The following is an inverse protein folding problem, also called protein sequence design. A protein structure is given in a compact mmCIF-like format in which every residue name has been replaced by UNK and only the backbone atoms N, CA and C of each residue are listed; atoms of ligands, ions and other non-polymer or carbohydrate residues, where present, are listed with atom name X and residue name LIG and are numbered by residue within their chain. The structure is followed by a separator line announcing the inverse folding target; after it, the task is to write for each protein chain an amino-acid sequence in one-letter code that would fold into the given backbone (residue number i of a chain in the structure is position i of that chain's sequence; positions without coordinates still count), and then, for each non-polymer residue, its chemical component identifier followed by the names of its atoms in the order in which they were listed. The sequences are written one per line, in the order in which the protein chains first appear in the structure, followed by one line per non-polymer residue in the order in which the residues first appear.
data_IF_084238848766
#
_entry.id   IF_084238848766
#
_cell.length_a   1.000
_cell.length_b   1.000
_cell.length_c   1.000
_cell.angle_alpha   90.00
_cell.angle_beta   90.00
_cell.angle_gamma   90.00
#
_symmetry.space_group_name_H-M   'P 1'
#
loop_
_entity.id
_entity.type
_entity.pdbx_description
1 polymer ?
#
# COMPACT_ATOMS: atom_id res chain seq x y z
N UNK A 1 21.99 7.96 -0.91
CA UNK A 1 21.43 7.37 0.22
C UNK A 1 20.27 7.78 0.46
N UNK A 2 20.68 8.84 1.23
CA UNK A 2 19.49 10.13 2.10
C UNK A 2 18.53 10.89 1.67
N UNK A 3 19.39 10.98 0.42
CA UNK A 3 18.31 12.11 -0.54
C UNK A 3 17.09 10.95 -1.38
N UNK A 4 17.66 9.85 -1.81
CA UNK A 4 16.34 9.28 -2.33
C UNK A 4 15.17 8.23 -1.14
N UNK A 5 15.12 8.50 0.45
CA UNK A 5 14.95 8.35 0.94
C UNK A 5 13.95 9.41 1.08
N UNK A 6 14.42 10.75 0.95
CA UNK A 6 13.36 11.94 1.25
C UNK A 6 12.58 11.99 -0.08
N UNK A 7 13.13 11.41 -1.49
CA UNK A 7 11.98 11.42 -2.20
C UNK A 7 10.75 10.65 -1.79
N UNK A 8 11.26 9.50 -1.87
CA UNK A 8 10.22 8.16 -1.41
C UNK A 8 9.59 8.82 -0.66
N UNK A 9 9.93 9.18 0.72
CA UNK A 9 8.96 9.91 1.55
C UNK A 9 8.00 10.95 1.50
N UNK A 10 8.41 11.89 0.25
CA UNK A 10 7.23 13.02 -0.62
C UNK A 10 6.56 12.39 -1.52
N UNK A 11 6.50 11.37 -2.36
CA UNK A 11 5.95 10.80 -3.08
C UNK A 11 4.84 9.86 -1.81
N UNK A 12 5.07 9.32 -0.90
CA UNK A 12 4.68 8.41 0.23
C UNK A 12 3.19 9.70 0.64
N UNK A 13 3.68 10.70 1.07
CA UNK A 13 3.08 12.11 1.47
C UNK A 13 2.47 12.82 1.09
N UNK A 14 2.47 12.37 -0.69
CA UNK A 14 1.68 12.54 -1.67
C UNK A 14 0.40 11.50 -2.01
N UNK A 15 0.45 10.33 -1.94
CA UNK A 15 -0.29 9.48 -1.68
C UNK A 15 -1.18 9.69 -0.37
N UNK A 16 -0.52 9.64 0.92
CA UNK A 16 -1.22 10.35 1.91
C UNK A 16 -2.52 11.43 1.90
N UNK A 17 -2.19 12.19 1.68
CA UNK A 17 -2.51 13.57 1.34
C UNK A 17 -4.07 13.40 0.85
N UNK A 18 -4.28 12.60 0.07
CA UNK A 18 -5.53 11.72 -0.96
C UNK A 18 -6.48 11.28 0.61
N UNK A 19 -5.86 10.87 1.59
CA UNK A 19 -7.09 10.12 2.73
C UNK A 19 -7.32 11.54 2.99
N UNK A 20 -8.62 11.76 3.26
CA UNK A 20 -9.61 12.35 4.40
C UNK A 20 -10.43 11.55 4.80
N UNK A 21 -11.50 12.43 5.98
CA UNK A 21 -12.03 12.04 6.59
C UNK A 21 -13.17 11.23 6.59
N UNK A 22 -13.62 10.72 5.80
CA UNK A 22 -14.28 9.66 4.74
C UNK A 22 -13.34 8.66 4.15
N UNK A 23 -12.16 8.59 4.36
CA UNK A 23 -11.58 7.48 3.46
C UNK A 23 -12.07 6.21 4.07
N UNK A 24 -12.27 5.29 3.52
CA UNK A 24 -12.13 3.56 3.79
C UNK A 24 -10.73 3.34 4.17
N UNK A 25 -10.53 1.94 4.62
CA UNK A 25 -9.93 0.99 5.04
C UNK A 25 -9.45 0.66 3.41
N UNK A 26 -10.19 0.45 2.65
CA UNK A 26 -9.99 0.19 1.17
C UNK A 26 -9.46 1.29 0.57
N UNK A 27 -9.79 2.40 0.45
CA UNK A 27 -8.58 4.01 -0.40
C UNK A 27 -7.83 3.45 0.06
N UNK A 28 -7.24 3.54 1.94
CA UNK A 28 -6.16 3.44 2.41
C UNK A 28 -4.99 2.36 1.78
N UNK A 29 -5.68 0.90 1.69
CA UNK A 29 -4.94 0.00 0.95
C UNK A 29 -4.38 -0.01 -0.29
N UNK A 30 -5.79 0.63 -1.14
CA UNK A 30 -5.26 1.09 -2.71
C UNK A 30 -4.01 2.11 -3.19
N UNK A 31 -4.16 3.15 -1.81
CA UNK A 31 -3.13 3.94 -2.16
C UNK A 31 -2.06 3.73 -1.23
N UNK A 32 -1.73 2.96 -0.60
CA UNK A 32 -0.19 1.85 -0.51
C UNK A 32 0.03 1.18 -1.40
N UNK A 33 -1.12 0.50 -2.13
CA UNK A 33 -0.77 -0.18 -3.30
C UNK A 33 0.05 0.54 -4.31
N UNK A 34 -0.72 1.71 -4.77
CA UNK A 34 -0.24 2.54 -5.60
C UNK A 34 1.53 3.46 -5.07
N UNK A 35 1.46 3.58 -4.77
CA UNK A 35 2.61 4.47 -3.45
C UNK A 35 3.69 3.25 -3.80
N UNK A 36 3.51 1.48 -3.61
CA UNK A 36 4.31 1.12 -3.88
C UNK A 36 4.49 0.98 -5.50
N UNK A 37 3.83 0.50 -6.27
CA UNK A 37 3.84 0.23 -7.52
C UNK A 37 4.60 1.47 -8.05
N UNK A 38 4.19 2.88 -7.82
CA UNK A 38 5.52 4.36 -8.21
C UNK A 38 6.83 4.03 -7.53
N UNK A 39 7.18 3.85 -6.42
CA UNK A 39 8.32 3.39 -5.94
C UNK A 39 9.03 2.57 -6.11
N UNK A 40 8.60 1.45 -6.48
CA UNK A 40 9.37 0.19 -7.69
C UNK A 40 9.25 0.74 -8.85
N UNK A 41 8.72 1.47 -10.09
CA UNK A 41 9.31 2.22 -10.48
C UNK A 41 10.28 3.01 -10.71
N UNK A 42 10.06 3.89 -10.42
CA UNK A 42 10.82 5.09 -10.20
C UNK A 42 12.37 5.12 -9.02
N UNK A 43 12.62 4.13 -7.99
CA UNK A 43 13.66 3.84 -7.25
C UNK A 43 13.99 1.96 -7.32
N UNK A 44 13.65 1.57 -8.58
CA UNK A 44 13.94 0.36 -9.11
C UNK A 44 15.63 0.15 -9.41
N UNK A 45 15.81 -1.25 -8.34
CA UNK A 45 17.56 -1.57 -8.22
C UNK A 45 18.70 -0.13 -7.06
N UNK A 46 17.48 1.03 -7.20
CA UNK A 46 18.19 1.70 -6.27
C UNK A 46 17.81 2.26 -4.44
N UNK A 47 16.72 1.42 -4.32
CA UNK A 47 15.95 1.06 -2.98
C UNK A 47 16.28 -0.02 -2.49
N UNK A 48 16.47 -1.03 -1.43
CA UNK A 48 16.20 -2.03 -1.06
C UNK A 48 14.51 -2.27 -0.82
N UNK A 49 13.96 -3.24 -1.21
CA UNK A 49 12.63 -3.40 -1.11
C UNK A 49 11.99 -3.11 0.40
N UNK A 50 12.95 -4.04 1.69
CA UNK A 50 12.89 -3.59 2.92
C UNK A 50 12.73 -1.82 3.31
N UNK A 51 13.47 -0.86 2.75
CA UNK A 51 13.37 0.66 2.99
C UNK A 51 12.28 0.81 2.49
N UNK A 52 11.95 0.66 1.24
CA UNK A 52 10.85 0.80 0.75
C UNK A 52 9.18 0.41 1.57
N UNK A 53 9.23 -0.56 1.60
CA UNK A 53 8.22 -0.95 2.77
C UNK A 53 8.22 -0.34 4.18
N UNK A 54 9.23 0.15 4.53
CA UNK A 54 9.38 0.43 5.79
C UNK A 54 9.08 2.28 5.99
N UNK A 55 9.40 2.76 4.59
CA UNK A 55 8.93 4.44 4.25
C UNK A 55 7.35 4.56 4.28
N UNK A 56 6.69 3.80 3.32
CA UNK A 56 5.76 3.61 3.03
C UNK A 56 5.07 3.56 4.36
N UNK A 57 5.22 2.44 4.97
CA UNK A 57 4.50 1.58 6.18
C UNK A 57 4.92 3.01 7.34
N UNK A 58 5.94 3.79 7.66
CA UNK A 58 6.15 5.20 8.30
C UNK A 58 5.02 6.03 8.15
N UNK A 59 5.14 6.34 6.37
CA UNK A 59 4.17 7.58 6.29
C UNK A 59 3.11 7.18 6.35
N UNK A 60 2.26 6.21 5.99
CA UNK A 60 0.51 5.63 6.86
C UNK A 60 0.50 5.46 7.11
N UNK A 61 1.26 5.16 8.81
CA UNK A 61 1.47 5.16 10.32
C UNK A 61 0.35 3.65 10.23
N UNK A 62 1.25 2.55 9.32
CA UNK A 62 1.27 0.87 9.32
C UNK A 62 2.38 0.10 9.47
N UNK A 63 2.54 -1.01 9.77
CA UNK A 63 3.16 -2.07 10.02
C UNK A 63 3.83 -2.41 8.30
N UNK A 64 5.24 -2.40 8.35
CA UNK A 64 5.96 -2.82 6.85
C UNK A 64 5.04 -4.04 6.48
N UNK A 65 5.11 -4.54 7.26
CA UNK A 65 3.59 -6.17 7.31
C UNK A 65 2.64 -5.89 6.36
N UNK A 66 1.85 -4.81 6.78
CA UNK A 66 0.55 -4.10 6.31
C UNK A 66 0.97 -3.86 4.97
N UNK A 67 1.82 -3.00 4.55
CA UNK A 67 2.21 -2.54 3.52
C UNK A 67 2.15 -4.06 2.57
N UNK A 68 3.49 -4.92 3.05
CA UNK A 68 3.58 -6.03 2.19
C UNK A 68 1.94 -7.03 1.76
N UNK A 69 1.21 -6.97 2.75
CA UNK A 69 -0.04 -7.64 2.97
C UNK A 69 -1.07 -6.98 1.80
N UNK A 70 -1.04 -5.32 1.87
CA UNK A 70 -2.13 -4.25 1.30
C UNK A 70 -1.44 -4.99 -0.62
N UNK A 71 -0.61 -4.90 -0.71
CA UNK A 71 -0.08 -5.11 -1.91
C UNK A 71 -0.76 -6.29 -2.87
N UNK A 72 -0.77 -7.26 -1.90
CA UNK A 72 -1.12 -8.87 -2.31
C UNK A 72 -2.23 -8.72 -2.05
N UNK A 73 -3.45 -8.38 -1.39
CA UNK A 73 -4.92 -8.20 -0.90
C UNK A 73 -5.05 -7.33 -2.64
N UNK A 74 -4.74 -6.07 -2.43
CA UNK A 74 -5.28 -5.34 -3.42
C UNK A 74 -4.83 -6.18 -5.23
N UNK A 75 -3.97 -6.13 -5.66
CA UNK A 75 -3.69 -7.10 -6.52
C UNK A 75 -4.83 -8.28 -6.62
N UNK A 76 -4.76 -9.01 -6.21
CA UNK A 76 -5.82 -10.13 -6.38
C UNK A 76 -7.03 -9.49 -6.01
N UNK A 77 -7.71 -8.70 -5.50
CA UNK A 77 -9.08 -7.77 -5.60
C UNK A 77 -9.01 -7.08 -7.22
N UNK A 78 -8.04 -6.36 -7.90
CA UNK A 78 -8.13 -5.67 -8.99
C UNK A 78 -8.29 -6.75 -10.31
N UNK A 79 -7.16 -8.19 -10.05
CA UNK A 79 -7.15 -9.21 -11.21
C UNK A 79 -7.85 -10.51 -11.13
N UNK A 80 -9.12 -10.67 -10.06
CA UNK A 80 -9.58 -11.82 -9.70
C UNK A 80 -9.12 -12.91 -9.28
N UNK A 81 -7.76 -13.09 -9.33
CA UNK A 81 -6.95 -13.83 -8.62
C UNK A 81 -6.92 -14.40 -7.63
N UNK A 82 -6.86 -15.56 -7.01
CA UNK A 82 -7.31 -15.60 -5.61
C UNK A 82 -5.73 -15.32 -4.86
N UNK A 83 -5.85 -14.40 -3.32
CA UNK A 83 -4.88 -13.82 -2.78
C UNK A 83 -3.97 -14.82 -2.13
N UNK A 84 -2.51 -14.77 -2.23
CA UNK A 84 -1.55 -15.00 -1.29
C UNK A 84 -1.89 -15.54 0.13
N UNK A 85 -1.24 -16.57 0.85
CA UNK A 85 -2.09 -17.29 1.92
C UNK A 85 -2.28 -16.14 3.25
N UNK A 86 -0.78 -15.64 3.09
CA UNK A 86 -0.32 -14.58 4.11
C UNK A 86 -1.39 -13.13 4.10
N UNK A 87 -2.34 -13.01 2.65
CA UNK A 87 -3.13 -11.84 2.52
C UNK A 87 -4.37 -11.98 2.98
N UNK A 88 -4.92 -12.94 2.82
CA UNK A 88 -5.77 -13.41 3.20
C UNK A 88 -6.90 -12.80 4.00
N UNK A 89 -6.69 -12.42 4.73
CA UNK A 89 -7.20 -11.89 5.77
C UNK A 89 -7.50 -10.59 5.62
N UNK A 90 -6.27 -9.97 5.07
CA UNK A 90 -6.35 -8.54 4.65
C UNK A 90 -7.31 -8.38 3.38
N UNK A 91 -7.19 -9.15 2.61
CA UNK A 91 -8.21 -9.88 1.28
C UNK A 91 -10.01 -9.66 1.82
N UNK A 92 -10.25 -10.64 2.23
CA UNK A 92 -11.25 -11.09 2.99
C UNK A 92 -11.95 -9.43 3.55
N UNK A 93 -11.25 -8.35 4.53
CA UNK A 93 -11.66 -7.24 4.82
C UNK A 93 -11.92 -6.38 3.19
N UNK A 94 -11.25 -6.44 2.82
CA UNK A 94 -11.60 -5.61 1.54
C UNK A 94 -12.61 -6.05 1.28
N UNK A 95 -12.85 -7.11 0.62
CA UNK A 95 -14.34 -8.13 -0.29
C UNK A 95 -14.98 -7.60 0.58
N UNK A 96 -15.43 -7.74 2.09
CA UNK A 96 -16.78 -7.47 2.76
C UNK A 96 -17.14 -6.19 3.00
N UNK A 97 -16.02 -4.91 2.88
CA UNK A 97 -16.41 -3.21 2.80
C UNK A 97 -17.57 -2.98 1.77
N UNK A 98 -16.95 -3.61 0.53
CA UNK A 98 -17.81 -3.74 -0.74
C UNK A 98 -19.15 -3.78 -0.92
N UNK A 99 -19.72 -4.87 0.18
CA UNK A 99 -20.90 -5.17 0.75
C UNK A 99 -21.72 -4.43 1.72
N UNK A 100 -21.14 -3.92 2.21
CA UNK A 100 -21.74 -2.88 3.25
C UNK A 100 -22.41 -1.26 2.84
N UNK A 101 -21.79 -1.43 1.59
CA UNK A 101 -22.45 0.14 1.13
C UNK A 101 -23.81 -0.02 0.63
N UNK A 102 -25.07 0.19 1.85
CA UNK A 102 -26.10 0.10 1.74
C UNK A 102 -26.57 1.63 0.59
#
# INVERSE_FOLDING_TARGET
MREMKLKLRELCFNYRNQLNHTSTLQDQYNLIYDAQEHARREFKKKLKTRDVLYEIGKVFGVSSQTVYRAKAAVSSCRTGLPPKKYAIRTYSNLKHNKKRSI
#
